data_IF_646140820862
#
_entry.id   IF_646140820862
#
_cell.length_a   1.000
_cell.length_b   1.000
_cell.length_c   1.000
_cell.angle_alpha   90.00
_cell.angle_beta   90.00
_cell.angle_gamma   90.00
#
_symmetry.space_group_name_H-M   'P 1'
#
loop_
_entity.id
_entity.type
_entity.pdbx_description
1 polymer ?
#
# COMPACT_ATOMS: atom_id res chain seq x y z
N UNK A 1 -42.73 -52.04 11.23
CA UNK A 1 -42.82 -50.92 11.37
C UNK A 1 -41.85 -50.40 12.43
N UNK A 2 -40.48 -50.94 12.35
CA UNK A 2 -39.74 -50.13 13.29
C UNK A 2 -38.20 -50.25 12.28
N UNK A 3 -38.09 -50.98 11.50
CA UNK A 3 -37.09 -51.35 10.53
C UNK A 3 -36.28 -50.75 9.16
N UNK A 4 -37.10 -49.95 9.31
CA UNK A 4 -37.15 -48.84 8.01
C UNK A 4 -36.70 -47.48 8.24
N UNK A 5 -36.66 -47.18 9.25
CA UNK A 5 -36.20 -45.72 9.58
C UNK A 5 -34.56 -45.49 9.89
N UNK A 6 -33.82 -46.79 10.06
CA UNK A 6 -32.24 -46.39 9.89
C UNK A 6 -31.68 -46.80 8.79
N UNK A 7 -31.88 -47.07 7.59
CA UNK A 7 -31.64 -46.95 6.69
C UNK A 7 -31.93 -46.53 5.43
N UNK A 8 -32.06 -45.01 4.92
CA UNK A 8 -31.55 -44.40 3.48
C UNK A 8 -31.98 -42.98 3.88
N UNK A 9 -30.98 -42.23 2.98
CA UNK A 9 -30.80 -41.15 2.71
C UNK A 9 -30.01 -40.26 3.84
N UNK A 10 -28.64 -39.83 3.73
CA UNK A 10 -27.91 -39.11 2.77
C UNK A 10 -28.35 -37.80 2.85
N UNK A 11 -27.09 -37.20 2.42
CA UNK A 11 -27.11 -35.45 2.39
C UNK A 11 -27.56 -34.48 3.61
N UNK A 12 -26.40 -34.00 4.07
CA UNK A 12 -26.32 -32.28 4.71
C UNK A 12 -28.23 -31.87 4.70
N UNK A 13 -28.00 -30.58 5.49
CA UNK A 13 -27.08 -29.23 5.32
C UNK A 13 -26.43 -29.16 7.19
N UNK A 14 -25.13 -28.80 6.97
CA UNK A 14 -24.12 -27.56 6.65
C UNK A 14 -24.91 -26.20 7.18
N UNK A 15 -25.78 -26.15 7.69
CA UNK A 15 -26.14 -24.58 8.08
C UNK A 15 -26.46 -24.93 9.76
N UNK A 16 -25.88 -23.81 10.44
CA UNK A 16 -26.41 -23.40 11.78
C UNK A 16 -25.02 -23.48 12.58
N UNK A 17 -23.99 -23.08 12.63
CA UNK A 17 -22.94 -22.39 13.57
C UNK A 17 -21.93 -21.16 13.08
N UNK A 18 -22.60 -20.56 11.96
CA UNK A 18 -22.48 -19.68 11.52
C UNK A 18 -22.36 -17.92 12.00
N UNK A 19 -22.03 -18.27 13.43
CA UNK A 19 -21.92 -16.70 14.23
C UNK A 19 -20.80 -16.77 15.43
N UNK A 20 -19.64 -16.74 14.63
CA UNK A 20 -18.64 -16.03 15.22
C UNK A 20 -18.18 -14.81 14.73
N UNK A 21 -19.10 -13.56 15.09
CA UNK A 21 -18.58 -12.16 14.02
C UNK A 21 -17.92 -11.93 15.16
N UNK A 22 -16.24 -11.94 14.66
CA UNK A 22 -15.49 -11.35 15.23
C UNK A 22 -14.74 -10.69 14.31
N UNK A 23 -15.54 -8.98 14.42
CA UNK A 23 -15.49 -7.78 13.45
C UNK A 23 -13.20 -7.79 13.80
N UNK A 24 -12.57 -8.10 13.05
CA UNK A 24 -11.33 -7.87 12.88
C UNK A 24 -11.05 -7.90 11.43
N UNK A 25 -11.08 -6.59 10.99
CA UNK A 25 -10.67 -6.43 9.64
C UNK A 25 -9.00 -6.65 9.39
N UNK A 26 -8.69 -8.44 9.13
CA UNK A 26 -7.60 -8.63 8.34
C UNK A 26 -6.97 -8.28 7.34
N UNK A 27 -6.57 -7.71 7.06
CA UNK A 27 -5.82 -7.26 6.08
C UNK A 27 -4.81 -8.53 5.50
N UNK A 28 -5.96 -8.54 3.91
CA UNK A 28 -5.36 -9.92 3.20
C UNK A 28 -4.20 -9.54 3.01
N UNK A 29 -3.17 -10.55 3.67
CA UNK A 29 -1.50 -10.62 2.95
C UNK A 29 -1.96 -11.47 2.20
N UNK A 30 -1.24 -11.37 0.88
CA UNK A 30 -1.63 -12.41 0.17
C UNK A 30 -0.41 -13.83 0.19
N UNK A 31 -1.11 -15.23 0.37
CA UNK A 31 -0.29 -16.41 1.41
C UNK A 31 0.49 -16.36 -0.26
N UNK A 32 1.89 -15.65 -0.15
CA UNK A 32 3.07 -16.53 -0.73
C UNK A 32 3.87 -17.51 0.09
N UNK A 33 4.26 -18.25 0.07
CA UNK A 33 5.50 -18.96 1.39
C UNK A 33 7.03 -17.95 0.83
N UNK A 34 7.23 -16.92 1.05
CA UNK A 34 8.09 -16.16 1.25
C UNK A 34 8.20 -15.47 2.92
N UNK A 35 9.26 -16.25 3.63
CA UNK A 35 9.54 -15.53 4.87
C UNK A 35 9.94 -14.39 4.38
N UNK A 36 8.70 -12.97 4.53
CA UNK A 36 9.36 -12.13 4.44
C UNK A 36 10.30 -11.33 6.19
N UNK A 37 11.18 -11.83 5.89
CA UNK A 37 11.85 -11.32 6.50
C UNK A 37 11.93 -9.79 6.84
N UNK A 38 10.58 -8.99 8.22
CA UNK A 38 10.71 -8.04 8.63
C UNK A 38 11.76 -7.40 9.35
N UNK A 39 12.91 -6.71 8.68
CA UNK A 39 13.77 -6.52 8.95
C UNK A 39 13.20 -5.06 9.68
N UNK A 40 13.17 -4.72 10.92
CA UNK A 40 12.65 -3.91 11.28
C UNK A 40 13.55 -2.41 10.59
N UNK A 41 12.91 -1.92 9.77
CA UNK A 41 13.74 -0.13 9.60
C UNK A 41 13.93 0.80 10.59
N UNK A 42 15.57 1.27 10.69
CA UNK A 42 15.31 2.35 11.69
C UNK A 42 14.42 3.52 11.01
N UNK A 43 14.14 4.45 12.25
CA UNK A 43 13.17 5.64 11.95
C UNK A 43 13.60 6.51 11.08
N UNK A 44 12.67 6.95 10.08
CA UNK A 44 13.71 8.42 9.69
C UNK A 44 13.97 9.57 10.31
N UNK A 45 15.01 9.69 10.45
CA UNK A 45 15.58 11.33 11.17
C UNK A 45 15.00 12.02 11.00
N UNK A 46 14.35 12.04 9.61
CA UNK A 46 13.43 13.22 8.60
C UNK A 46 11.64 13.48 8.90
N UNK A 47 11.14 14.55 8.98
CA UNK A 47 10.39 14.67 9.96
C UNK A 47 9.47 15.19 8.30
N UNK A 48 8.74 14.49 7.67
CA UNK A 48 8.21 14.83 5.81
C UNK A 48 6.56 15.51 6.11
N UNK A 49 6.45 15.27 7.67
CA UNK A 49 4.62 15.88 7.78
C UNK A 49 4.40 17.73 7.49
N UNK A 50 5.87 18.37 7.57
CA UNK A 50 5.74 19.78 7.48
C UNK A 50 5.90 19.94 6.06
N UNK A 51 6.15 19.47 5.15
CA UNK A 51 6.67 19.93 3.69
C UNK A 51 5.43 20.66 2.70
N UNK A 52 5.74 21.26 2.03
CA UNK A 52 4.93 21.79 1.23
C UNK A 52 4.24 21.22 -0.13
N UNK A 53 3.27 20.18 0.75
CA UNK A 53 2.14 19.47 -0.46
C UNK A 53 1.60 19.80 -1.17
N UNK A 54 1.41 21.34 -1.68
CA UNK A 54 0.74 21.98 -2.45
C UNK A 54 1.44 21.65 -3.81
N UNK A 55 2.58 21.57 -4.15
CA UNK A 55 3.43 20.98 -5.24
C UNK A 55 2.87 19.78 -6.09
N UNK A 56 2.47 18.96 -5.20
CA UNK A 56 2.28 17.57 -5.55
C UNK A 56 0.49 17.94 -5.72
N UNK A 57 -0.07 18.27 -5.18
CA UNK A 57 -1.59 18.16 -5.06
C UNK A 57 -2.14 19.21 -5.98
N UNK A 58 -1.34 20.39 -6.50
CA UNK A 58 -2.07 20.99 -7.69
C UNK A 58 -1.74 20.44 -8.66
N UNK A 59 -0.74 20.01 -8.99
CA UNK A 59 -0.13 19.33 -10.65
C UNK A 59 -0.56 18.05 -10.97
N UNK A 60 -0.43 17.26 -9.87
CA UNK A 60 -0.86 16.06 -9.78
C UNK A 60 -2.23 15.34 -9.50
N UNK A 61 -3.26 15.56 -10.11
CA UNK A 61 -4.85 14.80 -9.99
C UNK A 61 -5.41 13.90 -10.60
N UNK A 62 -6.28 13.43 -9.89
CA UNK A 62 -7.30 12.20 -10.36
C UNK A 62 -8.21 12.86 -11.25
N UNK A 63 -8.39 12.01 -12.24
CA UNK A 63 -8.53 10.18 -11.99
C UNK A 63 -7.51 10.02 -13.17
N UNK A 64 -7.05 10.75 -13.77
CA UNK A 64 -6.28 10.19 -14.66
C UNK A 64 -4.31 10.50 -14.62
N UNK A 65 -4.58 10.91 -13.36
CA UNK A 65 -2.82 11.04 -12.93
C UNK A 65 -1.96 11.48 -14.08
N UNK A 66 -1.77 12.43 -14.45
CA UNK A 66 -0.68 12.76 -15.61
C UNK A 66 0.52 12.79 -15.51
N UNK A 67 1.04 11.79 -16.20
CA UNK A 67 2.74 10.91 -15.46
C UNK A 67 3.21 12.14 -15.80
N UNK A 68 3.71 12.57 -16.54
CA UNK A 68 4.56 13.82 -17.19
C UNK A 68 4.69 14.85 -15.49
N UNK A 69 3.11 15.01 -15.42
CA UNK A 69 2.94 16.15 -14.24
C UNK A 69 3.41 15.75 -12.75
N UNK A 70 2.56 14.79 -12.56
CA UNK A 70 2.67 13.75 -12.03
C UNK A 70 4.47 13.53 -10.96
N UNK A 71 5.28 13.12 -12.14
CA UNK A 71 6.40 13.06 -11.64
C UNK A 71 7.19 14.30 -11.40
N UNK A 72 7.21 15.39 -12.46
CA UNK A 72 8.56 16.23 -12.01
C UNK A 72 7.80 17.08 -10.85
N UNK A 73 6.39 17.01 -10.09
CA UNK A 73 5.90 17.65 -9.15
C UNK A 73 6.67 16.29 -7.73
N UNK A 74 6.38 14.90 -7.86
CA UNK A 74 7.16 14.23 -7.13
C UNK A 74 8.34 14.33 -7.20
N UNK A 75 8.98 14.54 -8.07
CA UNK A 75 10.76 15.14 -8.49
C UNK A 75 10.89 16.04 -7.53
N UNK A 76 10.14 17.47 -7.44
CA UNK A 76 10.81 18.33 -6.99
C UNK A 76 10.69 18.41 -5.21
N UNK A 77 9.50 17.03 -4.93
CA UNK A 77 9.15 17.33 -3.33
C UNK A 77 10.16 16.33 -3.23
N UNK A 78 10.66 15.24 -3.72
CA UNK A 78 11.29 13.91 -2.90
C UNK A 78 12.84 14.37 -3.27
N UNK A 79 13.41 14.71 -4.64
CA UNK A 79 14.99 14.76 -4.86
C UNK A 79 15.59 15.61 -4.00
N UNK A 80 15.43 16.65 -3.07
CA UNK A 80 15.96 17.24 -2.04
C UNK A 80 16.07 16.33 -1.05
N UNK A 81 15.55 15.32 -0.40
CA UNK A 81 15.65 13.90 0.38
C UNK A 81 16.64 12.85 -0.31
N UNK A 82 16.82 12.77 -1.60
CA UNK A 82 17.41 11.26 -1.98
C UNK A 82 18.12 10.76 -1.46
N UNK A 83 19.32 11.14 -0.56
CA UNK A 83 20.47 10.40 0.26
C UNK A 83 19.09 9.53 1.37
N UNK A 84 18.49 10.45 2.22
CA UNK A 84 17.94 9.59 3.30
C UNK A 84 16.59 8.80 2.28
N UNK A 85 16.13 8.74 1.22
CA UNK A 85 14.98 8.12 0.75
C UNK A 85 15.51 6.60 -0.15
N UNK A 86 16.63 7.14 -0.35
CA UNK A 86 17.66 6.00 -1.01
C UNK A 86 18.19 5.08 0.02
N UNK A 87 17.92 5.13 1.27
CA UNK A 87 18.64 4.55 2.51
C UNK A 87 17.92 3.34 3.12
N UNK A 88 17.82 1.99 2.25
CA UNK A 88 17.11 0.81 2.39
C UNK A 88 16.47 0.70 3.94
N UNK A 89 17.51 0.88 5.08
CA UNK A 89 17.93 0.91 6.45
C UNK A 89 17.45 1.47 6.72
N UNK A 90 16.18 2.32 6.66
CA UNK A 90 15.36 3.83 7.12
C UNK A 90 13.99 3.09 6.04
N UNK A 91 13.28 3.78 7.13
CA UNK A 91 11.57 3.45 7.06
C UNK A 91 11.29 4.90 5.89
N UNK A 92 12.17 5.75 5.51
CA UNK A 92 12.10 7.58 5.24
C UNK A 92 11.38 7.15 4.16
N UNK A 93 11.35 5.95 2.75
CA UNK A 93 10.58 6.40 1.39
C UNK A 93 8.85 5.87 2.13
N UNK A 94 9.00 4.78 3.01
CA UNK A 94 7.35 4.13 3.47
C UNK A 94 6.78 5.51 4.28
N UNK A 95 7.28 6.68 4.99
CA UNK A 95 7.15 7.65 5.70
C UNK A 95 6.80 8.72 4.78
N UNK A 96 7.23 8.96 3.90
CA UNK A 96 7.27 10.16 2.57
C UNK A 96 6.11 9.46 2.03
N UNK A 97 5.92 8.59 1.44
CA UNK A 97 5.12 8.07 0.38
C UNK A 97 3.72 8.16 1.10
N UNK A 98 3.86 8.13 2.59
CA UNK A 98 2.64 7.68 3.60
C UNK A 98 1.86 9.04 3.56
N UNK A 99 2.80 10.38 3.66
CA UNK A 99 2.63 11.57 4.23
C UNK A 99 2.23 12.16 2.76
N UNK A 100 2.63 12.21 1.59
CA UNK A 100 2.26 12.72 0.38
C UNK A 100 1.08 12.24 0.12
N UNK A 101 0.59 10.73 0.54
CA UNK A 101 -0.85 10.37 0.41
C UNK A 101 -1.83 11.09 1.35
N UNK A 102 -1.45 11.35 2.44
CA UNK A 102 -2.59 12.01 3.53
C UNK A 102 -2.44 13.38 2.52
N UNK A 103 -1.56 13.85 2.91
CA UNK A 103 -1.36 15.43 2.35
C UNK A 103 -1.50 16.21 1.26
N UNK A 104 -0.88 15.26 -0.03
CA UNK A 104 -0.95 15.57 -1.44
C UNK A 104 -2.22 15.34 -1.96
N UNK A 105 -3.48 14.67 -1.35
CA UNK A 105 -4.54 14.36 -1.87
C UNK A 105 -4.99 13.11 -2.03
N UNK A 106 -4.99 12.41 -1.59
CA UNK A 106 -5.21 10.98 -1.67
C UNK A 106 -4.80 10.41 -2.38
N UNK A 107 -3.43 9.95 -2.86
CA UNK A 107 -2.73 9.32 -3.72
C UNK A 107 -3.46 7.34 -3.98
N UNK A 108 -3.32 6.96 -4.80
CA UNK A 108 -3.41 5.20 -5.08
C UNK A 108 -2.00 4.51 -4.57
N UNK A 109 -2.11 3.78 -3.96
CA UNK A 109 -0.87 2.95 -3.82
C UNK A 109 0.08 2.60 -5.05
N UNK A 110 1.23 2.77 -4.67
CA UNK A 110 2.22 2.42 -5.59
C UNK A 110 2.42 3.48 -7.59
N UNK A 111 1.35 4.45 -7.20
CA UNK A 111 0.62 5.56 -8.39
C UNK A 111 2.29 5.85 -9.08
N UNK A 112 3.32 6.47 -7.70
CA UNK A 112 4.34 7.39 -8.40
C UNK A 112 5.14 6.14 -8.69
N UNK A 113 5.54 4.83 -8.11
CA UNK A 113 6.63 3.94 -8.68
C UNK A 113 6.13 3.38 -9.81
N UNK A 114 4.26 3.09 -10.48
CA UNK A 114 3.76 2.77 -11.67
C UNK A 114 4.33 3.93 -12.58
N UNK A 115 4.14 5.20 -12.28
CA UNK A 115 4.04 6.25 -13.53
C UNK A 115 5.20 7.09 -13.51
N UNK A 116 6.32 7.07 -12.78
CA UNK A 116 7.36 7.30 -12.99
C UNK A 116 8.65 6.72 -13.28
N UNK A 117 8.85 5.56 -12.56
CA UNK A 117 10.01 4.52 -13.23
C UNK A 117 9.84 4.32 -14.63
N UNK A 118 8.59 4.30 -15.40
CA UNK A 118 8.84 3.85 -16.62
C UNK A 118 9.47 2.73 -17.29
N UNK A 119 9.79 1.67 -16.48
CA UNK A 119 10.54 0.51 -17.45
C UNK A 119 11.99 1.12 -16.68
N UNK A 120 12.18 1.65 -15.90
CA UNK A 120 13.83 2.15 -15.17
C UNK A 120 13.57 1.59 -13.31
N UNK A 121 14.58 1.93 -13.28
CA UNK A 121 14.48 0.82 -11.73
C UNK A 121 14.73 2.10 -10.90
N UNK A 122 15.44 3.03 -11.20
CA UNK A 122 15.73 4.42 -10.59
C UNK A 122 14.86 5.71 -11.19
N UNK A 123 14.56 6.88 -9.99
CA UNK A 123 13.92 8.36 -10.96
C UNK A 123 15.00 8.78 -10.92
N UNK A 124 15.59 9.62 -11.79
CA UNK A 124 16.90 10.62 -11.82
C UNK A 124 15.79 11.83 -11.16
N UNK A 125 17.11 12.17 -10.49
CA UNK A 125 17.18 13.97 -9.36
C UNK A 125 18.18 14.48 -10.17
N UNK A 126 17.34 15.84 -10.83
CA UNK A 126 17.91 16.85 -11.53
C UNK A 126 19.65 17.51 -10.63
#
# INVERSE_FOLDING_TARGET
MKLIIKLLSSSLPLFLLLSLFISDGVYTVYSSRNLLLQTEKVQCPIDFHYLNYKIIKSRCKGPLYPPLQCCAAFKKLACPYSPYLNDESTDCLTVMLSDISLYGGYYPVGLFGNICLQGRQHIDCP
#
